data_IF_541689913992
#
_entry.id   IF_541689913992
#
_cell.length_a   1.000
_cell.length_b   1.000
_cell.length_c   1.000
_cell.angle_alpha   90.00
_cell.angle_beta   90.00
_cell.angle_gamma   90.00
#
_symmetry.space_group_name_H-M   'P 1'
#
loop_
_entity.id
_entity.type
_entity.pdbx_description
1 polymer ?
#
# COMPACT_ATOMS: atom_id res chain seq x y z
N UNK A 1 -5.02 -1.18 24.52
CA UNK A 1 -5.39 -0.78 23.31
C UNK A 1 -4.20 -0.50 22.85
N UNK A 2 -3.98 0.22 21.10
CA UNK A 2 -2.95 1.23 20.38
C UNK A 2 -4.13 1.74 19.91
N UNK A 3 -3.73 3.33 20.10
CA UNK A 3 -4.34 4.70 19.81
C UNK A 3 -3.12 5.13 18.91
N UNK A 4 -3.79 5.90 18.24
CA UNK A 4 -2.88 7.19 17.26
C UNK A 4 -2.87 8.00 18.13
N UNK A 5 -1.44 8.44 17.86
CA UNK A 5 -1.29 10.09 18.89
C UNK A 5 -1.53 10.93 18.14
N UNK A 6 -2.06 11.34 16.90
CA UNK A 6 -2.90 12.44 16.05
C UNK A 6 -4.01 12.51 16.47
N UNK A 7 -5.01 13.40 15.94
CA UNK A 7 -6.22 13.65 15.93
C UNK A 7 -6.82 13.11 14.68
N UNK A 8 -8.27 12.13 14.16
CA UNK A 8 -8.33 12.24 13.25
C UNK A 8 -8.75 13.05 12.29
N UNK A 9 -9.01 14.15 12.69
CA UNK A 9 -8.94 15.77 11.61
C UNK A 9 -7.48 15.82 10.54
N UNK A 10 -6.45 15.32 11.34
CA UNK A 10 -4.89 15.25 10.85
C UNK A 10 -4.55 14.06 10.08
N UNK A 11 -5.11 12.97 10.54
CA UNK A 11 -4.79 11.97 10.45
C UNK A 11 -5.56 11.44 8.67
N UNK A 12 -6.67 12.20 8.38
CA UNK A 12 -7.25 11.60 7.51
C UNK A 12 -6.86 12.05 5.87
N UNK A 13 -6.83 11.59 5.18
CA UNK A 13 -6.33 12.12 3.50
C UNK A 13 -7.54 13.53 3.63
N UNK A 14 -6.73 14.20 2.96
CA UNK A 14 -7.09 15.57 2.49
C UNK A 14 -8.72 15.57 1.61
N UNK A 15 -8.42 14.27 0.62
CA UNK A 15 -9.84 14.34 -0.09
C UNK A 15 -10.62 13.11 0.48
N UNK A 16 -10.67 12.55 1.44
CA UNK A 16 -11.29 11.98 2.15
C UNK A 16 -11.28 11.89 3.97
N UNK A 17 -11.69 13.04 4.19
CA UNK A 17 -11.13 13.90 5.92
C UNK A 17 -12.75 12.69 6.48
N UNK A 18 -11.99 12.49 8.17
CA UNK A 18 -12.82 12.01 9.06
C UNK A 18 -14.75 12.62 8.87
N UNK A 19 -15.19 11.72 9.13
CA UNK A 19 -16.86 11.82 9.26
C UNK A 19 -17.54 11.77 10.79
N UNK A 20 -16.51 11.89 11.42
CA UNK A 20 -16.64 12.04 12.96
C UNK A 20 -15.96 13.14 13.55
N UNK A 21 -16.37 13.42 15.06
CA UNK A 21 -16.05 14.43 15.57
C UNK A 21 -14.51 14.18 15.52
N UNK A 22 -13.57 15.44 16.36
CA UNK A 22 -12.22 14.60 16.34
C UNK A 22 -11.83 14.04 17.75
N UNK A 23 -11.11 12.76 17.44
CA UNK A 23 -11.25 11.95 17.62
C UNK A 23 -9.28 11.38 17.96
N UNK A 24 -8.35 10.94 18.75
CA UNK A 24 -7.55 9.72 18.52
C UNK A 24 -8.63 8.80 17.97
N UNK A 25 -7.79 8.13 17.06
CA UNK A 25 -8.72 6.69 16.28
C UNK A 25 -8.18 5.87 17.37
N UNK A 26 -8.71 4.13 17.73
CA UNK A 26 -8.45 3.26 17.79
C UNK A 26 -7.55 2.91 16.68
N UNK A 27 -6.75 1.85 16.78
CA UNK A 27 -5.98 1.30 15.86
C UNK A 27 -7.44 0.25 14.57
N UNK A 28 -8.64 -0.15 14.80
CA UNK A 28 -9.72 -0.55 14.48
C UNK A 28 -10.33 0.34 13.58
N UNK A 29 -10.88 1.31 14.30
CA UNK A 29 -11.36 2.80 13.92
C UNK A 29 -10.41 3.30 12.88
N UNK A 30 -9.34 3.09 12.85
CA UNK A 30 -8.77 3.28 11.94
C UNK A 30 -8.54 2.93 10.85
N UNK A 31 -8.62 1.65 10.72
CA UNK A 31 -8.42 0.45 9.86
C UNK A 31 -9.91 0.11 8.99
N UNK A 32 -10.95 0.94 9.53
CA UNK A 32 -12.13 1.04 8.97
C UNK A 32 -12.47 2.23 8.25
N UNK A 33 -11.47 2.98 8.40
CA UNK A 33 -10.94 4.74 8.31
C UNK A 33 -10.37 4.00 6.85
N UNK A 34 -9.97 3.68 6.93
CA UNK A 34 -8.66 2.97 5.28
C UNK A 34 -9.55 1.88 4.86
N UNK A 35 -10.27 1.72 4.89
CA UNK A 35 -11.16 0.46 4.29
C UNK A 35 -12.23 1.16 3.54
N UNK A 36 -12.95 2.24 4.00
CA UNK A 36 -13.90 3.12 3.39
C UNK A 36 -13.30 3.74 2.59
N UNK A 37 -12.08 4.59 2.88
CA UNK A 37 -11.19 4.91 1.73
C UNK A 37 -10.91 4.58 0.48
N UNK A 38 -10.46 3.01 0.43
CA UNK A 38 -10.37 1.88 -0.49
C UNK A 38 -11.28 1.47 -1.30
N UNK A 39 -12.88 1.16 -0.27
CA UNK A 39 -13.98 1.23 -1.10
C UNK A 39 -14.50 2.42 -2.21
N UNK A 40 -14.45 3.73 -1.34
CA UNK A 40 -14.07 5.17 -1.95
C UNK A 40 -13.99 5.26 -3.37
N UNK A 41 -12.75 5.03 -3.14
CA UNK A 41 -11.96 5.18 -5.10
C UNK A 41 -11.66 3.75 -6.11
N UNK A 42 -12.26 2.93 -5.14
CA UNK A 42 -12.47 1.58 -5.92
C UNK A 42 -10.71 0.65 -5.81
N UNK A 43 -9.85 0.95 -5.22
CA UNK A 43 -8.94 0.85 -4.99
C UNK A 43 -8.24 -0.70 -4.74
N UNK A 44 -9.45 -1.32 -4.21
CA UNK A 44 -9.39 -2.78 -4.47
C UNK A 44 -9.43 -3.41 -5.10
N UNK A 45 -9.34 -3.26 -5.96
CA UNK A 45 -9.17 -4.04 -7.89
C UNK A 45 -7.66 -4.34 -8.00
N UNK A 46 -6.79 -3.14 -7.13
CA UNK A 46 -5.91 -3.01 -7.95
C UNK A 46 -4.96 -3.99 -7.19
N UNK A 47 -5.22 -4.52 -5.42
CA UNK A 47 -4.73 -4.77 -4.83
C UNK A 47 -4.34 -6.30 -5.06
N UNK A 48 -3.30 -6.94 -4.94
CA UNK A 48 -3.25 -8.39 -5.13
C UNK A 48 -2.51 -9.00 -3.65
N UNK A 49 -3.36 -9.55 -2.68
CA UNK A 49 -3.37 -10.08 -1.54
C UNK A 49 -2.78 -11.37 -1.93
N UNK A 50 -1.52 -11.56 -0.40
CA UNK A 50 -0.92 -13.01 -0.46
C UNK A 50 -0.05 -12.99 -1.87
N UNK A 51 0.69 -12.06 -2.02
CA UNK A 51 1.29 -11.67 -2.97
C UNK A 51 2.99 -10.53 -2.73
N UNK A 52 3.48 -11.96 -1.74
CA UNK A 52 4.81 -10.92 -1.77
C UNK A 52 5.91 -10.84 -2.80
N UNK A 53 6.24 -9.42 -2.85
CA UNK A 53 7.41 -9.18 -3.42
C UNK A 53 8.48 -9.26 -2.94
N UNK A 54 9.70 -10.12 -3.81
CA UNK A 54 10.98 -11.06 -3.47
C UNK A 54 11.96 -10.12 -3.69
N UNK A 55 12.30 -9.63 -4.83
CA UNK A 55 13.25 -8.45 -5.63
C UNK A 55 12.60 -7.47 -6.35
N UNK A 56 13.15 -6.57 -7.07
CA UNK A 56 13.13 -5.26 -7.19
C UNK A 56 13.95 -4.72 -8.09
N UNK A 57 14.60 -5.27 -9.32
CA UNK A 57 15.69 -5.07 -9.89
C UNK A 57 15.85 -3.63 -11.10
N UNK A 58 16.52 -2.49 -11.28
CA UNK A 58 16.04 -1.77 -11.64
C UNK A 58 16.83 -2.06 -13.46
N UNK A 59 16.41 -2.08 -14.65
CA UNK A 59 17.32 -3.33 -15.70
C UNK A 59 17.31 -1.75 -17.03
N UNK A 60 18.27 -1.86 -17.81
CA UNK A 60 17.82 -1.21 -18.74
C UNK A 60 17.59 -2.08 -20.11
N UNK A 61 16.40 -1.70 -20.97
CA UNK A 61 16.22 -2.45 -22.34
C UNK A 61 17.11 -2.05 -23.17
N UNK A 62 17.48 -2.80 -24.56
CA UNK A 62 17.96 -2.41 -25.71
C UNK A 62 17.40 -1.32 -26.52
N UNK A 63 16.38 -0.81 -26.43
CA UNK A 63 16.15 0.35 -26.93
C UNK A 63 16.29 1.51 -25.97
N UNK A 64 17.26 1.51 -24.66
CA UNK A 64 17.74 2.45 -24.16
C UNK A 64 16.97 3.10 -22.70
N UNK A 65 15.58 2.30 -22.48
CA UNK A 65 14.61 3.08 -21.95
C UNK A 65 14.87 2.01 -20.42
N UNK A 66 14.80 2.34 -19.77
CA UNK A 66 15.10 1.88 -18.12
C UNK A 66 13.72 1.18 -17.26
N UNK A 67 13.37 -0.01 -17.01
CA UNK A 67 12.21 -0.45 -15.90
C UNK A 67 12.67 -1.24 -15.04
N UNK A 68 11.74 -1.27 -14.37
CA UNK A 68 11.90 -1.94 -12.92
C UNK A 68 11.18 -3.38 -13.24
N UNK A 69 12.15 -4.72 -13.19
CA UNK A 69 11.80 -6.31 -13.07
C UNK A 69 11.76 -6.48 -11.72
N UNK A 70 9.98 -6.93 -11.25
CA UNK A 70 9.84 -7.09 -10.07
C UNK A 70 9.33 -8.76 -10.08
N UNK A 71 10.04 -9.33 -8.78
CA UNK A 71 9.71 -10.49 -9.02
C UNK A 71 8.94 -10.69 -7.61
N UNK A 72 7.66 -11.55 -7.63
CA UNK A 72 6.22 -11.67 -7.22
C UNK A 72 6.01 -13.63 -6.77
N UNK A 73 6.00 -13.69 -5.49
CA UNK A 73 5.16 -15.29 -5.22
C UNK A 73 3.74 -15.18 -5.50
N UNK A 74 3.12 -15.83 -6.37
CA UNK A 74 1.82 -16.21 -6.42
C UNK A 74 1.32 -17.44 -5.65
N UNK A 75 0.46 -17.22 -4.59
CA UNK A 75 -0.20 -17.94 -3.54
C UNK A 75 -0.54 -19.18 -4.50
N UNK A 76 -1.08 -19.58 -5.50
CA UNK A 76 -0.69 -20.92 -5.86
C UNK A 76 0.67 -21.61 -6.45
N UNK A 77 1.65 -21.30 -6.07
CA UNK A 77 3.04 -21.94 -6.23
C UNK A 77 3.33 -21.53 -7.67
N UNK A 78 4.41 -20.61 -7.74
CA UNK A 78 5.15 -19.85 -8.83
C UNK A 78 5.45 -18.49 -8.73
N UNK A 79 6.19 -18.10 -9.37
CA UNK A 79 7.09 -16.48 -9.30
C UNK A 79 6.59 -16.06 -10.81
N UNK A 80 5.92 -14.96 -10.33
CA UNK A 80 5.39 -13.64 -11.60
C UNK A 80 6.19 -12.64 -11.80
N UNK A 81 7.33 -12.14 -12.67
CA UNK A 81 8.04 -11.48 -12.69
C UNK A 81 6.99 -10.39 -13.88
N UNK A 82 6.50 -9.14 -12.93
CA UNK A 82 6.53 -7.80 -13.85
C UNK A 82 7.40 -6.76 -14.60
N UNK A 83 7.22 -6.58 -15.46
CA UNK A 83 8.74 -5.47 -15.68
C UNK A 83 7.66 -4.19 -15.87
N UNK A 84 7.62 -2.99 -14.89
CA UNK A 84 6.88 -1.70 -14.67
C UNK A 84 8.11 -0.18 -14.97
N UNK A 85 7.16 0.57 -15.43
CA UNK A 85 7.99 1.96 -16.09
C UNK A 85 8.67 2.53 -14.38
N UNK A 86 7.43 2.05 -13.32
CA UNK A 86 7.69 2.84 -12.23
C UNK A 86 7.82 1.67 -10.98
N UNK A 87 8.05 1.76 -9.82
CA UNK A 87 7.85 1.26 -8.86
C UNK A 87 7.76 2.45 -7.06
N UNK A 88 6.90 2.33 -6.51
CA UNK A 88 6.50 3.03 -5.48
C UNK A 88 6.52 1.63 -4.04
N UNK A 89 7.39 2.27 -3.01
CA UNK A 89 7.98 1.17 -2.25
C UNK A 89 7.21 1.61 -1.11
N UNK A 90 6.55 1.25 -0.30
CA UNK A 90 5.18 1.24 1.08
C UNK A 90 5.08 0.46 2.14
N UNK A 91 6.12 -0.13 2.31
CA UNK A 91 6.85 -1.57 3.21
C UNK A 91 6.70 -1.08 4.71
N UNK A 92 6.03 0.40 5.20
CA UNK A 92 6.81 0.80 6.26
C UNK A 92 7.87 0.59 7.00
N UNK A 93 8.22 0.80 7.82
CA UNK A 93 9.50 0.85 8.78
C UNK A 93 9.52 0.65 10.25
N UNK A 94 8.13 0.08 10.63
CA UNK A 94 8.37 -0.35 11.82
C UNK A 94 8.01 -2.12 12.05
N UNK A 95 8.18 -2.63 11.19
CA UNK A 95 8.21 -4.24 10.65
C UNK A 95 9.00 -4.76 11.53
N UNK A 96 10.57 -4.62 11.22
CA UNK A 96 11.34 -5.18 12.19
C UNK A 96 11.96 -4.58 13.55
N UNK A 97 12.10 -4.78 14.51
CA UNK A 97 12.66 -4.11 15.62
C UNK A 97 13.85 -3.40 15.76
#
# INVERSE_FOLDING_TARGET
>A
DVVLTTSSVLTAFSDYPAKCEPKMWTKDEYLEYLKGYCAHFGLYEHIYVGSPVKSATRKRKEDGTWVWVVDVDHKAGGRKCWELQALFVATGTNDVP
#
